data_IF_386296893837
#
_entry.id   IF_386296893837
#
_cell.length_a   1.000
_cell.length_b   1.000
_cell.length_c   1.000
_cell.angle_alpha   90.00
_cell.angle_beta   90.00
_cell.angle_gamma   90.00
#
_symmetry.space_group_name_H-M   'P 1'
#
loop_
_entity.id
_entity.type
_entity.pdbx_description
1 polymer ?
#
# COMPACT_ATOMS: atom_id res chain seq x y z
N UNK A 1 14.62 8.65 13.06
CA UNK A 1 14.17 10.19 12.17
C UNK A 1 13.17 9.46 10.79
N UNK A 2 12.15 9.60 11.32
CA UNK A 2 11.19 9.17 9.95
C UNK A 2 11.04 10.48 8.78
N UNK A 3 11.59 10.33 7.75
CA UNK A 3 11.72 11.92 6.51
C UNK A 3 10.41 10.91 5.64
N UNK A 4 9.78 12.45 4.75
CA UNK A 4 8.31 11.92 4.08
C UNK A 4 9.33 10.90 2.91
N UNK A 5 10.51 10.97 2.39
CA UNK A 5 10.68 10.00 1.67
C UNK A 5 11.10 8.91 2.20
N UNK A 6 11.60 8.21 3.46
CA UNK A 6 11.51 7.10 3.57
C UNK A 6 10.53 6.60 4.37
N UNK A 7 9.16 7.38 4.22
CA UNK A 7 8.15 6.89 4.50
C UNK A 7 7.71 6.34 2.85
N UNK A 8 7.59 7.28 1.97
CA UNK A 8 7.09 7.23 1.07
C UNK A 8 7.99 5.85 0.30
N UNK A 9 8.93 5.41 0.68
CA UNK A 9 9.80 4.02 -0.23
C UNK A 9 9.06 3.08 0.76
N UNK A 10 8.91 3.29 2.00
CA UNK A 10 8.57 2.08 2.90
C UNK A 10 6.60 1.55 2.36
N UNK A 11 6.14 2.38 2.28
CA UNK A 11 4.63 2.30 0.89
C UNK A 11 4.87 2.08 0.06
N UNK A 12 5.83 2.02 -0.59
CA UNK A 12 6.38 1.68 -2.12
C UNK A 12 6.89 -0.22 -1.92
N UNK A 13 7.38 -0.09 -1.10
CA UNK A 13 8.27 -1.51 -0.82
C UNK A 13 7.26 -2.41 -0.09
N UNK A 14 6.68 -2.19 0.76
CA UNK A 14 5.84 -2.82 1.38
C UNK A 14 4.41 -3.94 0.50
N UNK A 15 4.19 -3.49 -0.39
CA UNK A 15 2.98 -3.88 -1.65
C UNK A 15 3.38 -5.02 -1.52
N UNK A 16 2.10 -6.03 -1.33
CA UNK A 16 2.00 -7.14 -1.62
C UNK A 16 1.94 -7.49 -3.04
N UNK A 17 2.67 -7.97 -3.36
CA UNK A 17 3.07 -8.78 -5.31
C UNK A 17 2.30 -10.04 -5.09
N UNK A 18 2.50 -10.72 -4.56
CA UNK A 18 2.13 -12.70 -4.50
C UNK A 18 1.57 -12.77 -3.13
N UNK A 19 1.24 -14.09 -2.68
CA UNK A 19 0.78 -14.74 -1.63
C UNK A 19 2.10 -15.53 -1.45
N UNK A 20 2.47 -15.82 -0.62
CA UNK A 20 3.53 -17.01 0.28
C UNK A 20 2.87 -17.90 0.52
N UNK A 21 2.10 -17.92 1.69
CA UNK A 21 1.15 -19.26 2.08
C UNK A 21 0.21 -19.25 1.57
N UNK A 22 -0.05 -20.67 1.29
CA UNK A 22 -1.18 -21.48 0.59
C UNK A 22 -1.94 -21.55 2.08
N UNK A 23 -1.98 -21.38 3.00
CA UNK A 23 -2.54 -21.24 4.23
C UNK A 23 -3.60 -19.92 4.49
N UNK A 24 -4.72 -19.92 4.88
CA UNK A 24 -5.78 -18.90 4.31
C UNK A 24 -5.27 -17.91 6.34
N UNK A 25 -4.99 -19.10 7.17
CA UNK A 25 -4.73 -18.49 8.69
C UNK A 25 -3.40 -17.77 8.74
N UNK A 26 -2.63 -18.27 8.22
CA UNK A 26 -0.59 -17.04 7.87
C UNK A 26 -1.08 -16.33 6.61
N UNK A 27 -1.74 -15.06 6.44
CA UNK A 27 -1.79 -14.56 4.95
C UNK A 27 -0.68 -13.57 5.04
N UNK A 28 0.78 -14.33 4.75
CA UNK A 28 1.72 -13.56 4.04
C UNK A 28 2.37 -13.22 2.67
N UNK A 29 2.71 -12.23 2.21
CA UNK A 29 2.87 -11.92 0.94
C UNK A 29 4.25 -11.89 1.02
N UNK A 30 4.51 -11.69 -0.51
CA UNK A 30 6.02 -11.63 -1.41
C UNK A 30 5.52 -9.59 -1.60
N UNK A 31 6.64 -8.79 -1.22
CA UNK A 31 6.92 -7.59 -1.06
C UNK A 31 7.81 -7.36 -1.61
N UNK A 32 8.53 -6.11 -2.45
CA UNK A 32 9.74 -5.80 -3.10
C UNK A 32 10.55 -5.68 -1.99
N UNK A 33 9.97 -4.78 -1.01
CA UNK A 33 10.88 -5.39 0.37
C UNK A 33 11.55 -6.49 0.20
N UNK A 34 10.85 -7.77 0.24
CA UNK A 34 11.68 -8.58 0.13
C UNK A 34 13.50 -8.65 -0.17
N UNK A 35 13.36 -8.52 -1.86
CA UNK A 35 14.33 -8.63 -2.85
C UNK A 35 15.03 -6.90 -2.56
N UNK A 36 14.60 -5.73 -1.57
CA UNK A 36 15.71 -4.92 -1.30
C UNK A 36 16.61 -4.48 -0.19
N UNK A 37 15.72 -5.57 0.66
CA UNK A 37 15.97 -5.49 2.03
C UNK A 37 15.80 -6.82 2.38
N UNK A 38 16.69 -7.40 3.73
CA UNK A 38 16.95 -8.51 4.50
C UNK A 38 15.58 -8.90 5.35
N UNK A 39 15.14 -7.49 5.72
CA UNK A 39 13.58 -7.75 6.47
C UNK A 39 12.62 -6.87 6.32
N UNK A 40 11.49 -7.11 6.33
CA UNK A 40 10.56 -6.87 5.51
C UNK A 40 9.70 -5.07 6.06
N UNK A 41 10.06 -4.14 5.42
CA UNK A 41 9.48 -2.81 5.67
C UNK A 41 7.79 -3.14 6.26
N UNK A 42 7.86 -2.60 7.56
CA UNK A 42 6.60 -2.57 7.66
C UNK A 42 5.96 -1.24 7.77
N UNK A 43 5.44 -0.83 7.19
CA UNK A 43 4.34 0.27 6.68
C UNK A 43 3.29 -0.21 7.48
N UNK A 44 3.51 0.76 8.55
CA UNK A 44 1.77 0.77 9.35
C UNK A 44 1.54 2.24 9.14
N UNK A 45 -0.25 1.96 8.29
CA UNK A 45 -0.97 2.91 7.96
C UNK A 45 -1.41 4.14 8.87
N UNK A 46 -0.71 5.63 8.50
CA UNK A 46 -0.98 6.08 9.26
C UNK A 46 -2.51 6.50 9.47
N UNK A 47 -3.01 6.93 10.67
CA UNK A 47 -4.72 7.73 10.33
C UNK A 47 -5.10 8.46 9.22
N UNK A 48 -5.99 8.48 8.58
CA UNK A 48 -6.73 9.52 7.92
C UNK A 48 -6.87 10.86 8.10
N UNK A 49 -5.98 11.96 8.17
CA UNK A 49 -5.75 13.14 8.02
C UNK A 49 -6.43 14.06 7.49
N UNK A 50 -7.28 13.83 6.36
CA UNK A 50 -7.67 14.20 5.15
C UNK A 50 -8.88 15.13 5.60
N UNK A 51 -8.67 16.38 5.94
CA UNK A 51 -9.71 17.58 6.13
C UNK A 51 -9.69 18.04 7.47
N UNK A 52 -8.75 17.03 8.55
CA UNK A 52 -8.28 17.43 9.84
C UNK A 52 -7.76 19.53 9.56
N UNK A 53 -8.26 20.39 10.08
CA UNK A 53 -7.53 21.55 10.74
C UNK A 53 -5.92 20.93 10.78
N UNK A 54 -5.01 20.67 10.34
CA UNK A 54 -3.49 20.83 10.84
C UNK A 54 -2.87 21.77 11.62
N UNK A 55 -3.59 21.68 12.77
CA UNK A 55 -3.01 21.83 14.42
C UNK A 55 -1.48 21.78 13.78
N UNK A 56 -0.79 23.67 13.97
CA UNK A 56 0.00 23.53 13.34
C UNK A 56 1.38 23.23 14.29
N UNK A 57 1.06 22.88 15.76
CA UNK A 57 1.94 22.15 16.66
C UNK A 57 2.19 20.46 16.46
N UNK A 58 1.50 19.51 15.75
CA UNK A 58 1.85 18.22 14.96
C UNK A 58 2.45 18.02 14.09
N UNK A 59 3.95 18.24 14.05
CA UNK A 59 5.19 18.26 12.77
C UNK A 59 4.51 16.45 12.32
N UNK A 60 3.75 15.44 13.14
CA UNK A 60 3.62 14.29 12.53
C UNK A 60 2.60 14.27 11.25
N UNK A 61 1.47 14.97 12.12
CA UNK A 61 0.20 14.91 11.05
C UNK A 61 0.98 15.92 10.03
N UNK A 62 1.17 16.84 9.83
CA UNK A 62 1.93 17.53 8.66
C UNK A 62 2.68 16.30 7.82
N UNK A 63 3.62 15.70 8.27
CA UNK A 63 4.08 13.98 7.79
C UNK A 63 3.39 13.44 7.32
N UNK A 64 2.76 12.88 7.86
CA UNK A 64 1.22 12.38 7.51
C UNK A 64 0.41 12.49 6.02
N UNK A 65 0.31 13.43 6.37
CA UNK A 65 -0.44 14.57 5.36
C UNK A 65 0.48 14.79 3.95
N UNK A 66 1.19 14.38 4.00
CA UNK A 66 2.83 14.68 2.55
C UNK A 66 2.46 13.37 2.31
N UNK A 67 2.98 12.41 2.98
CA UNK A 67 2.44 10.27 2.40
C UNK A 67 1.54 10.58 1.87
N UNK A 68 0.05 11.05 2.67
CA UNK A 68 -0.90 10.76 2.01
C UNK A 68 -1.37 11.16 0.42
N UNK A 69 -1.10 12.75 0.96
CA UNK A 69 -1.32 13.27 -0.57
C UNK A 69 -0.34 12.90 -1.52
N UNK A 70 1.18 12.37 -1.74
CA UNK A 70 1.85 11.00 -2.61
C UNK A 70 1.15 9.91 -2.92
N UNK A 71 0.96 9.38 -2.24
CA UNK A 71 0.12 7.99 -2.30
C UNK A 71 -0.89 8.16 -3.14
N UNK A 72 -2.08 9.54 -2.74
CA UNK A 72 -3.03 9.11 -3.72
C UNK A 72 -2.94 9.84 -5.00
N UNK A 73 -1.79 10.70 -5.33
CA UNK A 73 -1.49 11.03 -6.59
C UNK A 73 -0.84 9.71 -7.04
N UNK A 74 -0.05 9.25 -6.37
CA UNK A 74 1.10 8.10 -7.49
C UNK A 74 0.25 7.13 -8.22
N UNK A 75 -0.75 6.50 -7.05
CA UNK A 75 -2.35 5.76 -7.31
C UNK A 75 -2.58 6.33 -8.47
N UNK A 76 -3.25 7.55 -8.78
CA UNK A 76 -4.19 7.69 -9.55
C UNK A 76 -3.12 8.44 -11.00
N UNK A 77 -2.07 8.66 -10.93
CA UNK A 77 -1.72 9.37 -12.00
C UNK A 77 -0.36 8.62 -12.60
N UNK A 78 -0.10 7.21 -11.77
CA UNK A 78 1.24 6.83 -11.79
C UNK A 78 1.41 5.54 -12.37
N UNK A 79 0.89 5.18 -10.60
CA UNK A 79 0.57 3.43 -11.06
C UNK A 79 -0.44 2.79 -11.95
N UNK A 80 -1.31 3.76 -12.41
CA UNK A 80 -2.67 3.15 -12.90
C UNK A 80 -1.92 3.48 -14.20
N UNK A 81 -1.06 4.19 -14.71
CA UNK A 81 -0.15 4.12 -16.10
C UNK A 81 0.73 2.52 -16.13
N UNK A 82 1.25 2.11 -15.06
CA UNK A 82 2.18 1.20 -14.91
C UNK A 82 1.15 0.01 -14.96
N UNK A 83 0.41 -0.57 -14.56
CA UNK A 83 -1.36 -1.51 -14.19
C UNK A 83 -2.25 -1.64 -16.20
N UNK A 84 -1.33 -1.63 -17.24
CA UNK A 84 -2.14 -1.58 -18.40
C UNK A 84 -3.32 -2.60 -18.11
N UNK A 85 -4.25 -2.31 -18.33
CA UNK A 85 -5.05 -3.40 -17.72
C UNK A 85 -5.95 -4.42 -19.15
N UNK A 86 -5.15 -5.37 -18.62
CA UNK A 86 -5.52 -6.86 -19.75
C UNK A 86 -6.79 -7.31 -18.97
N UNK A 87 -7.15 -7.13 -17.82
CA UNK A 87 -8.17 -8.04 -16.92
C UNK A 87 -9.80 -8.06 -18.07
N UNK A 88 -10.17 -8.42 -17.43
CA UNK A 88 -11.72 -8.85 -18.36
C UNK A 88 -11.70 -9.19 -19.94
N UNK A 89 -10.56 -9.94 -20.65
CA UNK A 89 -10.34 -10.26 -21.81
C UNK A 89 -10.74 -11.97 -22.05
N UNK A 90 -10.37 -12.54 -20.65
CA UNK A 90 -10.37 -14.18 -20.41
C UNK A 90 -11.60 -14.27 -19.40
N UNK A 91 -12.66 -15.33 -19.63
CA UNK A 91 -13.24 -15.65 -18.42
C UNK A 91 -12.38 -15.69 -16.74
N UNK A 92 -12.68 -15.41 -16.28
CA UNK A 92 -11.80 -15.36 -14.84
C UNK A 92 -12.52 -16.19 -13.87
N UNK A 93 -12.14 -17.47 -13.18
CA UNK A 93 -13.05 -18.48 -12.25
C UNK A 93 -13.58 -17.40 -11.28
N UNK A 94 -14.43 -18.17 -10.65
CA UNK A 94 -15.41 -17.25 -9.42
C UNK A 94 -14.09 -17.36 -8.51
N UNK A 95 -14.59 -16.47 -7.55
CA UNK A 95 -14.13 -16.57 -5.85
C UNK A 95 -14.68 -17.57 -5.51
N UNK A 96 -13.65 -18.58 -4.71
CA UNK A 96 -13.87 -19.46 -3.56
C UNK A 96 -13.57 -19.29 -2.09
N UNK A 97 -14.05 -19.94 -1.29
CA UNK A 97 -13.78 -20.09 0.19
C UNK A 97 -12.00 -20.29 -0.10
N UNK A 98 -11.63 -19.61 0.97
CA UNK A 98 -9.86 -19.59 0.57
C UNK A 98 -9.71 -19.21 0.01
N UNK A 99 -10.23 -18.25 -1.35
CA UNK A 99 -8.60 -17.25 -2.10
C UNK A 99 -8.69 -16.37 -1.34
N UNK A 100 -7.41 -16.20 -1.10
CA UNK A 100 -6.33 -14.34 -0.39
C UNK A 100 -6.77 -13.57 -0.97
N UNK A 101 -7.41 -12.48 -0.84
CA UNK A 101 -7.34 -11.47 -1.70
C UNK A 101 -6.57 -10.46 -0.31
N UNK A 102 -6.41 -9.14 -1.59
CA UNK A 102 -5.94 -7.68 -1.37
C UNK A 102 -7.10 -7.13 -0.77
N UNK A 103 -7.11 -6.78 0.63
CA UNK A 103 -8.33 -5.66 0.59
C UNK A 103 -7.72 -4.28 0.62
N UNK A 104 -8.64 -3.75 -1.12
CA UNK A 104 -8.01 -2.45 -0.91
C UNK A 104 -9.00 -1.09 -0.28
N UNK A 105 -8.62 -0.98 1.08
CA UNK A 105 -9.07 0.05 1.70
C UNK A 105 -8.98 1.46 1.48
N UNK A 106 -9.94 2.71 1.00
CA UNK A 106 -9.47 3.87 0.48
C UNK A 106 -8.87 4.34 1.39
N UNK A 107 -7.06 4.59 1.85
CA UNK A 107 -6.41 5.53 2.57
C UNK A 107 -7.07 6.99 1.66
N UNK A 108 -7.70 7.71 2.02
CA UNK A 108 -8.35 9.31 2.15
C UNK A 108 -7.37 10.18 1.59
#
# INVERSE_FOLDING_TARGET
MLTVLNEIEAVLNSRPLYVLSSDPSEPSALTPSHFLSTVPLEFIPAPDVTGERAGLLSRFSLLDSLVQSFWKRFRTEYLHNLQVRQKWNTPTNPLTIGTVVIVIVQNA
#
